data_IF_515089719975
#
_entry.id   IF_515089719975
#
_cell.length_a   1.000
_cell.length_b   1.000
_cell.length_c   1.000
_cell.angle_alpha   90.00
_cell.angle_beta   90.00
_cell.angle_gamma   90.00
#
_symmetry.space_group_name_H-M   'P 1'
#
loop_
_entity.id
_entity.type
_entity.pdbx_description
1 polymer ?
#
# COMPACT_ATOMS: atom_id res chain seq x y z
N UNK A 1 -2.50 -51.45 -2.51
CA UNK A 1 -1.64 -50.69 -2.76
C UNK A 1 -2.05 -49.11 -3.68
N UNK A 2 -2.34 -48.17 -3.03
CA UNK A 2 -3.09 -47.05 -3.22
C UNK A 2 -2.06 -45.50 -3.56
N UNK A 3 -1.80 -45.57 -4.70
CA UNK A 3 -0.71 -44.11 -4.72
C UNK A 3 -1.48 -43.39 -5.20
N UNK A 4 -2.21 -42.48 -3.57
CA UNK A 4 -2.77 -41.41 -4.25
C UNK A 4 -1.14 -40.04 -4.25
N UNK A 5 -0.81 -39.85 -5.39
CA UNK A 5 0.10 -38.46 -5.42
C UNK A 5 -0.98 -37.56 -5.37
N UNK A 6 -0.90 -36.85 -4.33
CA UNK A 6 -1.46 -35.43 -4.10
C UNK A 6 -0.74 -34.52 -5.23
N UNK A 7 -1.19 -34.01 -6.22
CA UNK A 7 -1.04 -33.15 -7.19
C UNK A 7 -0.46 -31.81 -6.35
N UNK A 8 0.26 -30.90 -5.74
CA UNK A 8 0.60 -30.08 -5.00
C UNK A 8 0.11 -29.08 -6.48
N UNK A 9 -0.77 -28.28 -6.77
CA UNK A 9 -1.07 -27.44 -7.35
C UNK A 9 -0.29 -26.04 -7.57
N UNK A 10 0.51 -26.03 -8.30
CA UNK A 10 1.75 -24.55 -8.10
C UNK A 10 0.92 -23.69 -8.30
N UNK A 11 -0.04 -23.47 -7.48
CA UNK A 11 -0.47 -22.45 -7.28
C UNK A 11 0.27 -20.79 -6.67
N UNK A 12 0.67 -19.72 -7.50
CA UNK A 12 2.08 -18.84 -6.78
C UNK A 12 0.94 -17.97 -5.73
N UNK A 13 1.79 -17.74 -4.54
CA UNK A 13 1.18 -17.23 -3.65
C UNK A 13 0.50 -15.96 -3.98
N UNK A 14 -0.54 -15.26 -3.76
CA UNK A 14 -1.45 -14.15 -3.71
C UNK A 14 -0.86 -13.49 -2.42
N UNK A 15 -0.63 -12.31 -2.78
CA UNK A 15 -0.81 -11.61 -1.49
C UNK A 15 -2.19 -10.60 -1.34
N UNK A 16 -2.83 -10.39 -2.01
CA UNK A 16 -4.36 -10.19 -2.09
C UNK A 16 -5.00 -11.46 -3.32
N UNK A 17 -6.35 -11.69 -2.86
CA UNK A 17 -7.34 -12.21 -3.38
C UNK A 17 -8.23 -11.81 -2.54
N UNK A 18 -9.36 -11.47 -3.92
CA UNK A 18 -10.85 -10.98 -3.51
C UNK A 18 -11.30 -12.14 -4.33
N UNK A 19 -12.72 -12.58 -4.05
CA UNK A 19 -14.12 -13.19 -4.44
C UNK A 19 -15.64 -12.30 -4.31
N UNK A 20 -16.10 -12.32 -5.49
CA UNK A 20 -17.19 -11.14 -5.20
C UNK A 20 -17.41 -9.94 -4.42
N UNK A 21 -16.16 -9.48 -4.29
CA UNK A 21 -16.19 -8.66 -2.94
C UNK A 21 -16.99 -7.57 -3.02
N UNK A 22 -18.16 -7.08 -2.13
CA UNK A 22 -18.87 -6.19 -2.79
C UNK A 22 -18.57 -4.58 -1.18
N UNK A 23 -18.24 -4.17 -1.33
CA UNK A 23 -18.16 -2.72 0.17
C UNK A 23 -18.62 -1.34 -0.67
N UNK A 24 -18.80 -0.80 0.25
CA UNK A 24 -19.25 0.48 0.55
C UNK A 24 -19.95 1.46 1.40
N UNK A 25 -20.41 2.30 1.86
CA UNK A 25 -21.32 3.50 2.66
C UNK A 25 -22.70 2.97 2.79
N UNK A 26 -22.97 2.84 4.19
CA UNK A 26 -24.57 3.06 4.13
C UNK A 26 -25.75 2.73 3.09
N UNK A 27 -25.92 3.77 2.32
CA UNK A 27 -26.66 3.89 1.05
C UNK A 27 -26.00 3.97 -0.29
N UNK A 28 -24.35 3.77 -0.21
CA UNK A 28 -23.50 3.72 -1.65
C UNK A 28 -22.86 2.75 -1.56
N UNK A 29 -23.46 1.56 -2.19
CA UNK A 29 -21.94 0.30 -2.55
C UNK A 29 -21.18 0.87 -3.94
N UNK A 30 -19.79 0.70 -3.64
CA UNK A 30 -19.00 1.29 -4.33
C UNK A 30 -18.01 0.15 -5.40
N UNK A 31 -17.80 -0.66 -4.32
CA UNK A 31 -17.72 -1.88 -4.84
C UNK A 31 -18.39 -2.75 -5.30
N UNK A 32 -18.63 -3.85 -6.88
CA UNK A 32 -19.24 -4.97 -6.80
C UNK A 32 -18.82 -5.96 -7.83
N UNK A 33 -18.92 -6.83 -6.83
CA UNK A 33 -18.49 -7.68 -7.36
C UNK A 33 -17.13 -8.45 -7.88
N UNK A 34 -15.91 -7.54 -6.77
CA UNK A 34 -14.08 -7.46 -7.40
C UNK A 34 -14.07 -8.75 -7.24
N UNK A 35 -13.12 -9.25 -8.25
CA UNK A 35 -12.10 -10.43 -8.18
C UNK A 35 -11.34 -10.02 -8.26
N UNK A 36 -9.89 -10.00 -7.56
CA UNK A 36 -8.47 -9.94 -7.89
C UNK A 36 -7.82 -11.16 -7.49
N UNK A 37 -7.08 -11.12 -8.11
CA UNK A 37 -5.74 -12.03 -7.60
C UNK A 37 -4.16 -10.92 -8.05
N UNK A 38 -3.40 -10.91 -6.84
CA UNK A 38 -2.44 -9.78 -6.98
C UNK A 38 -1.63 -11.09 -6.68
N UNK A 39 -0.50 -11.04 -7.44
CA UNK A 39 0.33 -11.71 -7.15
C UNK A 39 1.62 -11.47 -6.49
N UNK A 40 2.38 -12.10 -5.49
CA UNK A 40 3.83 -11.78 -4.70
C UNK A 40 5.04 -12.45 -5.69
N UNK A 41 6.25 -11.18 -5.61
CA UNK A 41 5.84 -9.60 -5.19
C UNK A 41 5.56 -9.46 -6.44
N UNK A 42 4.97 -8.11 -5.95
CA UNK A 42 4.25 -7.13 -7.24
C UNK A 42 4.52 -5.19 -6.52
N UNK A 43 4.25 -4.75 -7.63
CA UNK A 43 3.48 -3.34 -7.56
C UNK A 43 2.47 -3.62 -8.60
N UNK A 44 1.24 -2.42 -7.78
CA UNK A 44 -0.13 -2.68 -8.04
C UNK A 44 -0.62 -1.11 -8.45
N UNK A 45 -0.92 -0.73 -9.22
CA UNK A 45 -0.83 1.09 -9.35
C UNK A 45 -2.62 0.85 -9.41
N UNK A 46 -3.18 1.54 -9.17
CA UNK A 46 -5.00 1.15 -8.80
C UNK A 46 -5.17 2.79 -9.04
N UNK A 47 -5.84 2.87 -9.98
CA UNK A 47 -6.43 4.62 -10.60
C UNK A 47 -8.35 4.54 -10.43
N UNK A 48 -8.42 5.06 -11.11
CA UNK A 48 -10.25 5.47 -11.47
C UNK A 48 -9.95 6.68 -11.05
N UNK A 49 -11.42 7.35 -11.10
CA UNK A 49 -12.33 8.91 -10.65
C UNK A 49 -12.74 8.72 -9.65
N UNK A 50 -12.57 10.04 -8.85
CA UNK A 50 -13.07 9.69 -7.95
C UNK A 50 -14.59 9.75 -7.29
N UNK A 51 -14.86 8.72 -6.37
CA UNK A 51 -15.75 7.89 -5.57
C UNK A 51 -15.62 7.27 -6.17
N UNK A 52 -14.96 6.25 -7.22
CA UNK A 52 -15.12 4.62 -7.69
C UNK A 52 -14.92 4.04 -6.93
N UNK A 53 -14.24 3.93 -5.18
CA UNK A 53 -13.86 3.33 -4.49
C UNK A 53 -12.78 2.93 -4.14
N UNK A 54 -11.68 3.42 -4.47
CA UNK A 54 -9.81 3.24 -4.56
C UNK A 54 -10.18 2.91 -2.70
N UNK A 55 -9.91 3.86 -2.10
CA UNK A 55 -9.83 4.05 -0.64
C UNK A 55 -10.99 3.70 0.41
N UNK A 56 -12.14 3.32 -0.40
CA UNK A 56 -12.70 2.39 0.08
C UNK A 56 -12.49 0.58 0.42
N UNK A 57 -11.61 0.28 -1.00
CA UNK A 57 -10.57 -1.04 -1.46
C UNK A 57 -10.09 -1.28 0.12
N UNK A 58 -9.00 -0.03 0.02
CA UNK A 58 -8.35 0.28 1.51
C UNK A 58 -8.40 0.02 2.81
N UNK A 59 -9.97 0.61 2.67
CA UNK A 59 -10.36 0.42 4.19
C UNK A 59 -11.41 -0.49 4.36
N UNK A 60 -11.72 -1.61 3.57
CA UNK A 60 -12.39 -2.69 3.73
C UNK A 60 -11.06 -3.80 3.91
N UNK A 61 -9.64 -4.09 3.14
CA UNK A 61 -8.59 -4.60 3.64
C UNK A 61 -8.04 -3.94 5.23
N UNK A 62 -8.49 -3.14 5.28
CA UNK A 62 -7.98 -2.59 6.78
C UNK A 62 -8.88 -2.81 7.83
N UNK A 63 -10.15 -3.53 7.38
CA UNK A 63 -11.53 -3.93 8.16
C UNK A 63 -12.27 -2.38 8.96
N UNK A 64 -11.63 -1.24 8.28
CA UNK A 64 -12.49 -0.41 8.79
C UNK A 64 -13.87 -0.06 8.34
N UNK A 65 -14.68 -0.80 7.23
CA UNK A 65 -15.10 -0.82 6.66
C UNK A 65 -15.79 -2.01 6.66
N UNK A 66 -17.15 -2.55 6.46
CA UNK A 66 -17.68 -3.53 6.35
C UNK A 66 -17.66 -4.24 4.98
N UNK A 67 -18.16 -5.66 4.82
CA UNK A 67 -17.72 -6.35 2.88
C UNK A 67 -18.44 -7.25 3.08
N UNK A 68 -19.42 -7.75 1.87
CA UNK A 68 -19.33 -9.16 1.84
C UNK A 68 -18.33 -9.81 0.95
N UNK A 69 -18.79 -11.13 0.40
CA UNK A 69 -18.12 -11.65 -0.59
C UNK A 69 -16.20 -12.65 0.32
N UNK A 70 -15.50 -12.53 -0.13
CA UNK A 70 -14.07 -13.23 1.01
C UNK A 70 -12.72 -12.14 -0.02
N UNK A 71 -11.85 -12.36 1.06
CA UNK A 71 -10.29 -11.74 1.02
C UNK A 71 -9.64 -12.67 1.78
N UNK A 72 -8.81 -12.74 0.81
CA UNK A 72 -7.65 -13.36 1.29
C UNK A 72 -6.50 -12.31 1.19
N UNK A 73 -5.31 -12.72 2.83
CA UNK A 73 -4.61 -11.73 2.66
C UNK A 73 -3.14 -12.78 3.01
N UNK A 74 -2.38 -13.16 2.35
CA UNK A 74 -1.52 -13.66 1.76
C UNK A 74 -1.63 -15.18 2.91
N UNK A 75 -2.53 -15.40 1.51
CA UNK A 75 -3.74 -17.06 2.35
C UNK A 75 -4.51 -17.05 3.52
N UNK A 76 -4.42 -16.10 4.12
CA UNK A 76 -5.68 -15.93 5.48
C UNK A 76 -6.80 -15.05 5.05
N UNK A 77 -7.55 -15.67 5.51
CA UNK A 77 -8.82 -15.14 5.64
C UNK A 77 -9.09 -13.95 6.04
N UNK A 78 -9.16 -13.23 5.23
CA UNK A 78 -9.25 -11.43 6.55
C UNK A 78 -10.41 -11.21 7.50
N UNK A 79 -11.71 -12.23 7.27
CA UNK A 79 -12.72 -12.75 8.49
C UNK A 79 -12.16 -12.86 9.71
N UNK A 80 -11.08 -13.77 9.40
CA UNK A 80 -9.68 -14.41 11.18
C UNK A 80 -9.44 -13.60 11.42
N UNK A 81 -8.85 -12.72 10.77
CA UNK A 81 -8.17 -11.45 11.16
C UNK A 81 -8.83 -10.33 12.05
N UNK A 82 -8.19 -10.30 12.87
CA UNK A 82 -9.17 -9.19 13.88
C UNK A 82 -8.41 -7.49 13.49
N UNK A 83 -6.92 -8.14 13.58
CA UNK A 83 -6.61 -6.30 13.32
C UNK A 83 -5.69 -6.33 12.35
N UNK A 84 -5.60 -6.72 10.67
CA UNK A 84 -4.80 -6.67 10.11
C UNK A 84 -3.40 -6.28 9.28
N UNK A 85 -3.77 -5.04 10.19
CA UNK A 85 -2.00 -4.24 10.27
C UNK A 85 -1.08 -4.17 11.45
N UNK A 86 -2.34 -4.46 12.67
CA UNK A 86 -1.80 -5.27 13.94
C UNK A 86 -0.81 -6.34 13.89
N UNK A 87 -2.04 -7.26 13.21
CA UNK A 87 -0.88 -8.54 13.08
C UNK A 87 -0.19 -8.82 11.94
N UNK A 88 0.45 -7.22 11.31
CA UNK A 88 1.65 -7.58 10.27
C UNK A 88 1.13 -8.07 8.88
N UNK A 89 -0.25 -8.12 8.94
CA UNK A 89 -0.67 -9.26 7.05
C UNK A 89 -0.40 -7.68 6.48
N UNK A 90 -0.87 -6.50 6.65
CA UNK A 90 -0.45 -5.83 5.94
C UNK A 90 0.37 -4.14 6.67
N UNK A 91 0.19 -3.25 6.26
CA UNK A 91 1.17 -1.92 6.66
C UNK A 91 0.28 -0.80 5.66
N UNK A 92 -0.32 0.33 6.05
CA UNK A 92 -1.14 1.33 5.48
C UNK A 92 -0.79 2.79 5.78
N UNK A 93 -0.37 3.32 4.69
CA UNK A 93 0.11 4.82 4.31
C UNK A 93 -1.31 5.60 3.58
N UNK A 94 -2.82 5.98 4.76
CA UNK A 94 -3.57 6.72 4.07
C UNK A 94 -3.05 7.87 3.86
N UNK A 95 -4.13 8.57 2.75
CA UNK A 95 -3.84 9.99 1.78
C UNK A 95 -3.48 11.20 2.64
N UNK A 96 -4.07 11.12 4.33
CA UNK A 96 -3.75 12.71 4.94
C UNK A 96 -3.18 11.13 6.55
N UNK A 97 -2.46 12.20 6.72
CA UNK A 97 -1.85 11.34 8.08
C UNK A 97 -1.02 12.76 8.93
N UNK A 98 -1.61 13.70 9.74
CA UNK A 98 -0.96 14.70 11.02
C UNK A 98 -0.90 14.34 11.72
N UNK A 99 0.66 14.71 11.81
CA UNK A 99 0.88 15.27 13.91
C UNK A 99 0.75 16.72 14.49
N UNK A 100 0.06 16.88 15.77
CA UNK A 100 -0.48 17.60 15.71
C UNK A 100 0.21 18.70 16.88
N UNK A 101 1.75 17.87 17.37
CA UNK A 101 2.77 18.25 18.35
C UNK A 101 4.15 17.98 17.86
N UNK A 102 4.94 18.34 18.55
CA UNK A 102 6.50 18.42 18.25
C UNK A 102 6.91 16.85 18.47
N UNK A 103 7.62 16.56 17.47
CA UNK A 103 8.32 15.42 17.80
C UNK A 103 9.16 15.05 16.88
N UNK A 104 10.36 14.22 17.28
CA UNK A 104 11.50 14.14 16.24
C UNK A 104 11.39 13.25 15.22
N UNK A 105 11.81 13.30 14.12
CA UNK A 105 11.28 12.41 12.98
C UNK A 105 11.92 11.25 13.39
N UNK A 106 13.18 11.18 14.27
CA UNK A 106 13.49 9.65 14.59
C UNK A 106 12.79 9.12 15.43
N UNK A 107 12.49 10.15 16.36
CA UNK A 107 11.19 9.15 17.08
C UNK A 107 9.81 8.74 16.58
N UNK A 108 9.06 9.49 15.53
CA UNK A 108 8.28 9.06 14.96
C UNK A 108 8.47 7.91 13.85
N UNK A 109 9.42 7.72 13.34
CA UNK A 109 10.00 6.97 12.60
C UNK A 109 10.40 5.41 13.28
N UNK A 110 10.58 4.98 14.64
CA UNK A 110 10.59 4.41 15.36
C UNK A 110 9.95 3.41 16.08
N UNK A 111 8.72 4.53 15.68
CA UNK A 111 7.22 3.68 16.11
C UNK A 111 6.93 2.76 15.13
N UNK A 112 7.18 2.45 13.81
CA UNK A 112 7.09 1.86 12.92
C UNK A 112 7.25 -0.05 13.58
N UNK A 113 7.97 0.46 14.29
CA UNK A 113 8.52 -1.35 15.17
C UNK A 113 7.75 -1.40 16.41
N UNK A 114 6.66 -1.05 16.71
CA UNK A 114 5.45 -1.08 17.52
C UNK A 114 4.77 -2.78 17.39
N UNK A 115 4.69 -3.67 16.39
CA UNK A 115 4.80 -4.66 16.46
C UNK A 115 5.40 -5.59 17.14
N UNK A 116 6.99 -5.41 17.81
CA UNK A 116 7.53 -5.94 17.84
C UNK A 116 7.35 -5.53 19.93
N UNK A 117 6.52 -4.92 20.29
CA UNK A 117 6.79 -4.47 21.41
C UNK A 117 5.11 -4.44 22.32
N UNK A 118 5.33 -4.81 23.51
CA UNK A 118 4.00 -4.87 24.25
C UNK A 118 3.79 -3.42 24.35
N UNK A 119 2.64 -2.67 24.83
CA UNK A 119 2.27 -1.28 24.69
C UNK A 119 2.76 -0.29 25.61
N UNK A 120 3.15 -1.00 27.03
CA UNK A 120 3.80 -0.23 27.90
C UNK A 120 6.01 -0.52 27.53
N UNK A 121 6.72 -1.35 26.81
CA UNK A 121 8.05 -1.03 26.36
C UNK A 121 8.26 -0.51 25.54
N UNK A 122 9.05 0.30 26.23
CA UNK A 122 10.59 1.57 25.70
C UNK A 122 11.04 0.77 24.07
N UNK A 123 11.06 1.55 23.42
CA UNK A 123 11.81 1.03 22.21
C UNK A 123 13.64 1.23 22.88
N UNK A 124 14.34 -0.11 21.63
CA UNK A 124 15.68 -0.02 22.37
C UNK A 124 16.58 0.45 21.59
N UNK A 125 17.77 0.60 21.85
CA UNK A 125 18.75 0.99 20.91
C UNK A 125 18.71 0.40 19.40
N UNK A 126 18.94 -0.80 19.40
CA UNK A 126 18.21 -1.64 18.24
C UNK A 126 17.46 -1.04 17.57
N UNK A 127 16.30 -0.68 18.14
CA UNK A 127 15.30 -0.15 16.76
C UNK A 127 15.84 1.35 16.76
N UNK A 128 15.93 1.75 17.38
CA UNK A 128 16.72 3.19 16.88
C UNK A 128 17.58 3.30 15.74
N UNK A 129 18.39 1.90 15.86
CA UNK A 129 19.48 1.81 14.46
C UNK A 129 18.51 1.33 13.48
N UNK A 130 17.53 0.65 13.94
CA UNK A 130 16.91 0.21 12.42
C UNK A 130 16.17 1.66 11.14
N UNK A 131 15.17 2.57 12.80
CA UNK A 131 14.56 3.48 12.25
C UNK A 131 15.95 4.52 11.27
N UNK A 132 16.88 4.65 12.16
CA UNK A 132 18.47 5.58 11.30
C UNK A 132 18.63 5.11 9.89
N UNK A 133 18.76 3.21 9.88
CA UNK A 133 18.69 3.18 8.58
C UNK A 133 17.88 2.68 7.64
N UNK A 134 16.31 3.02 7.96
CA UNK A 134 15.25 3.31 7.25
C UNK A 134 15.06 4.78 6.85
N UNK A 135 15.44 6.06 7.66
CA UNK A 135 15.71 7.13 7.00
C UNK A 135 16.88 7.13 5.96
N UNK A 136 17.74 6.34 6.25
CA UNK A 136 19.15 5.99 5.16
C UNK A 136 18.26 5.67 3.83
N UNK A 137 18.02 4.44 3.85
CA UNK A 137 17.21 4.13 2.66
C UNK A 137 16.05 5.26 1.92
N UNK A 138 15.29 6.18 2.52
CA UNK A 138 14.47 7.39 2.22
C UNK A 138 15.58 8.41 1.99
N UNK A 139 16.46 7.98 2.24
CA UNK A 139 17.88 9.49 2.13
C UNK A 139 17.16 11.01 2.78
N UNK A 140 16.63 10.28 4.04
CA UNK A 140 16.54 11.50 4.94
C UNK A 140 17.45 11.21 6.30
N UNK A 141 18.32 10.83 6.35
CA UNK A 141 18.74 10.51 7.44
C UNK A 141 19.30 12.16 8.56
N UNK A 142 19.74 13.19 7.81
CA UNK A 142 20.16 14.36 7.59
C UNK A 142 19.06 15.30 8.84
N UNK A 143 17.58 14.89 8.62
CA UNK A 143 16.14 14.53 8.82
C UNK A 143 16.34 14.34 10.79
N UNK A 144 16.86 12.92 10.88
CA UNK A 144 16.95 12.07 12.19
C UNK A 144 16.46 13.17 13.78
N UNK A 145 16.88 14.12 13.39
CA UNK A 145 16.93 15.03 15.05
C UNK A 145 16.27 16.22 14.66
N UNK A 146 15.59 16.94 13.76
CA UNK A 146 14.60 17.77 13.17
C UNK A 146 13.32 17.36 13.69
N UNK A 147 12.67 18.57 14.12
CA UNK A 147 11.21 18.02 14.49
C UNK A 147 10.57 18.02 13.19
N UNK A 148 9.06 16.96 13.37
CA UNK A 148 8.79 16.29 12.04
C UNK A 148 7.39 17.76 11.54
N UNK A 149 6.77 18.99 12.46
CA UNK A 149 6.49 19.62 12.41
C UNK A 149 6.95 20.85 11.26
N UNK A 150 8.02 20.96 11.72
CA UNK A 150 9.11 21.83 10.42
C UNK A 150 9.42 21.71 9.41
N UNK A 151 9.14 20.68 8.89
CA UNK A 151 9.42 19.55 7.66
C UNK A 151 8.80 19.96 6.50
N UNK A 152 9.12 20.25 5.18
CA UNK A 152 8.76 20.77 3.95
C UNK A 152 7.75 18.82 4.08
N UNK A 153 6.58 19.10 3.05
CA UNK A 153 5.59 18.00 2.81
C UNK A 153 6.10 16.67 2.14
N UNK A 154 6.84 17.07 0.93
CA UNK A 154 7.95 15.89 0.56
C UNK A 154 9.07 15.18 1.51
N UNK A 155 9.39 16.19 2.58
CA UNK A 155 10.21 15.64 3.29
C UNK A 155 9.13 14.59 4.61
N UNK A 156 8.38 15.12 5.17
CA UNK A 156 7.32 14.54 5.82
C UNK A 156 7.13 13.34 4.74
N UNK A 157 6.72 13.12 3.87
CA UNK A 157 6.58 11.79 3.09
C UNK A 157 7.23 11.07 3.42
N UNK A 158 8.60 11.05 2.60
CA UNK A 158 9.47 10.17 3.02
C UNK A 158 9.93 9.93 4.36
N UNK A 159 9.28 10.61 5.29
CA UNK A 159 9.77 10.25 7.23
C UNK A 159 8.48 9.37 7.06
N UNK A 160 7.34 9.31 6.85
CA UNK A 160 6.40 8.46 6.56
C UNK A 160 6.37 7.37 5.75
N UNK A 161 7.24 7.17 4.68
CA UNK A 161 7.88 5.66 4.08
C UNK A 161 8.68 5.17 4.80
N UNK A 162 9.13 5.93 5.88
CA UNK A 162 10.42 4.80 6.10
C UNK A 162 9.95 4.56 7.83
N UNK A 163 8.75 4.95 8.61
CA UNK A 163 8.25 4.56 9.17
C UNK A 163 7.06 3.13 8.60
N UNK A 164 6.77 3.58 7.64
CA UNK A 164 5.75 2.28 7.06
C UNK A 164 7.11 0.96 6.86
N UNK A 165 7.80 0.99 5.96
CA UNK A 165 9.13 0.50 5.66
C UNK A 165 9.36 -0.71 7.30
N UNK A 166 9.78 0.42 8.56
CA UNK A 166 10.10 -0.68 9.32
C UNK A 166 8.51 -1.56 10.34
N UNK A 167 7.31 -1.30 9.47
CA UNK A 167 6.59 -2.68 9.93
C UNK A 167 6.85 -3.65 9.63
N UNK A 168 7.40 -3.93 8.80
CA UNK A 168 7.48 -5.30 7.92
C UNK A 168 7.26 -5.99 7.25
N UNK A 169 5.52 -5.60 6.38
CA UNK A 169 4.67 -6.31 6.37
C UNK A 169 5.05 -6.82 4.67
N UNK A 170 4.19 -8.11 4.80
CA UNK A 170 4.34 -8.24 2.96
C UNK A 170 3.47 -7.78 2.11
N UNK A 171 2.34 -6.80 2.31
CA UNK A 171 1.22 -5.79 1.59
C UNK A 171 1.71 -4.51 2.28
N UNK A 172 1.97 -3.54 1.26
CA UNK A 172 1.79 -2.09 1.41
C UNK A 172 0.70 -1.39 0.91
N UNK A 173 -0.01 -1.39 1.44
CA UNK A 173 -1.03 0.05 0.70
C UNK A 173 -0.66 1.18 0.77
N UNK A 174 -0.77 2.35 0.16
CA UNK A 174 -0.22 3.91 -0.10
C UNK A 174 -1.33 3.85 -0.59
N UNK A 175 -1.95 5.16 0.03
CA UNK A 175 -3.50 5.97 -0.31
C UNK A 175 -2.45 7.33 -1.18
N UNK A 176 -2.52 7.54 -2.41
CA UNK A 176 -2.04 8.85 -2.75
C UNK A 176 -0.91 9.16 -2.26
N UNK A 177 0.29 8.85 -2.58
CA UNK A 177 1.96 8.64 -1.55
C UNK A 177 2.53 9.90 -2.21
N UNK A 178 2.13 10.12 -3.11
CA UNK A 178 2.78 11.06 -4.13
C UNK A 178 1.92 12.49 -4.39
N UNK A 179 0.50 12.68 -3.62
CA UNK A 179 -0.23 13.84 -3.59
C UNK A 179 0.48 15.41 -3.66
N UNK A 180 0.18 16.11 -3.91
CA UNK A 180 1.32 17.57 -3.18
C UNK A 180 2.77 17.34 -3.63
N UNK A 181 3.18 16.22 -4.13
CA UNK A 181 4.64 16.38 -3.75
C UNK A 181 5.20 17.34 -5.07
N UNK A 182 6.24 17.60 -5.12
CA UNK A 182 7.04 18.18 -6.40
C UNK A 182 7.97 17.04 -7.19
N UNK A 183 8.13 17.42 -8.58
CA UNK A 183 8.77 16.32 -9.40
C UNK A 183 9.77 15.47 -9.01
N UNK A 184 10.83 16.04 -8.20
CA UNK A 184 11.51 15.46 -7.34
C UNK A 184 11.71 13.88 -6.60
N UNK A 185 10.51 14.75 -5.53
CA UNK A 185 9.98 14.13 -4.59
C UNK A 185 9.12 13.09 -4.69
N UNK A 186 8.23 12.85 -6.07
CA UNK A 186 7.06 12.26 -6.97
C UNK A 186 8.27 10.93 -7.30
N UNK A 187 8.94 11.01 -8.20
CA UNK A 187 9.59 10.11 -8.86
C UNK A 187 10.62 9.32 -7.31
N UNK A 188 11.12 9.86 -6.56
CA UNK A 188 11.91 9.26 -5.17
C UNK A 188 10.73 8.07 -4.81
N UNK A 189 9.58 8.72 -4.26
CA UNK A 189 8.64 7.79 -3.90
C UNK A 189 7.89 6.78 -4.71
N UNK A 190 7.84 7.04 -5.91
CA UNK A 190 8.20 5.69 -6.93
C UNK A 190 8.86 4.90 -7.09
N UNK A 191 10.65 5.60 -7.23
CA UNK A 191 11.55 4.36 -7.29
C UNK A 191 11.68 3.71 -5.75
N UNK A 192 11.17 4.18 -4.61
CA UNK A 192 11.31 3.85 -3.42
C UNK A 192 10.44 2.48 -3.50
N UNK A 193 8.82 2.62 -3.62
CA UNK A 193 8.17 1.39 -4.06
C UNK A 193 8.58 0.18 -5.03
N UNK A 194 9.36 0.75 -6.14
CA UNK A 194 9.86 -0.37 -7.15
C UNK A 194 10.96 -0.75 -6.25
N UNK A 195 12.11 -0.38 -5.38
CA UNK A 195 12.79 -1.17 -4.67
C UNK A 195 12.16 -2.26 -3.78
N UNK A 196 10.89 -1.34 -2.87
CA UNK A 196 10.36 -2.72 -1.78
C UNK A 196 10.18 -3.77 -2.47
N UNK A 197 9.57 -3.62 -3.94
CA UNK A 197 8.89 -4.94 -4.70
C UNK A 197 10.44 -5.70 -5.04
N UNK A 198 11.21 -5.00 -6.05
CA UNK A 198 12.55 -5.80 -6.23
C UNK A 198 13.55 -6.50 -5.36
N UNK A 199 13.96 -5.82 -4.38
CA UNK A 199 14.83 -6.21 -3.20
C UNK A 199 14.85 -6.42 -1.77
N UNK A 200 12.93 -6.35 -1.20
CA UNK A 200 12.26 -6.64 -0.07
C UNK A 200 11.77 -7.69 -0.37
N UNK A 201 11.19 -7.65 -1.58
CA UNK A 201 9.99 -9.20 -2.07
C UNK A 201 8.65 -8.48 -1.23
N UNK A 202 8.29 -7.37 -1.41
CA UNK A 202 7.08 -7.05 -0.73
C UNK A 202 5.80 -6.55 -1.88
N UNK A 203 4.76 -7.09 -1.65
CA UNK A 203 3.71 -6.41 -2.47
C UNK A 203 3.34 -5.03 -2.31
N UNK A 204 3.50 -4.02 -3.02
CA UNK A 204 2.71 -2.36 -3.31
C UNK A 204 1.16 -2.77 -4.15
N UNK A 205 0.83 -2.17 -3.54
CA UNK A 205 -0.61 -1.47 -3.63
C UNK A 205 -0.74 -0.18 -3.65
N UNK A 206 -0.22 0.88 -4.85
CA UNK A 206 -0.88 2.28 -4.44
C UNK A 206 -1.86 2.69 -5.19
N UNK A 207 -2.71 3.45 -4.64
CA UNK A 207 -3.95 5.08 -5.13
C UNK A 207 -2.49 5.60 -5.78
N UNK A 208 -3.17 5.96 -6.95
CA UNK A 208 -2.35 6.78 -7.57
C UNK A 208 -3.22 8.01 -8.41
N UNK A 209 -2.86 9.12 -9.23
CA UNK A 209 -3.58 9.67 -10.37
C UNK A 209 -2.43 10.08 -10.72
N UNK A 210 -0.92 9.66 -11.02
CA UNK A 210 0.26 10.24 -11.25
C UNK A 210 0.52 8.98 -12.35
N UNK A 211 -0.26 8.96 -13.57
CA UNK A 211 0.13 8.01 -14.75
C UNK A 211 1.09 7.92 -15.66
N UNK A 212 1.74 9.26 -15.55
CA UNK A 212 2.95 9.30 -16.08
C UNK A 212 4.47 8.85 -15.63
N UNK A 213 4.44 8.81 -14.00
CA UNK A 213 5.44 8.24 -13.60
C UNK A 213 5.13 6.69 -13.67
N UNK A 214 4.16 6.09 -13.60
CA UNK A 214 3.98 4.73 -13.68
C UNK A 214 4.51 4.52 -14.98
N UNK A 215 4.70 4.66 -15.86
CA UNK A 215 5.60 4.15 -17.44
C UNK A 215 7.03 3.62 -17.28
N UNK A 216 7.58 4.14 -15.82
CA UNK A 216 8.63 3.49 -15.55
C UNK A 216 9.05 2.47 -14.44
N UNK A 217 8.01 1.59 -14.12
CA UNK A 217 7.72 0.91 -13.00
C UNK A 217 7.32 -0.19 -14.16
N UNK A 218 7.59 -1.36 -13.31
CA UNK A 218 7.48 -3.03 -13.64
C UNK A 218 6.05 -3.09 -12.83
N UNK A 219 5.31 -3.75 -13.11
CA UNK A 219 4.04 -4.81 -12.37
C UNK A 219 2.55 -4.61 -12.93
N UNK A 220 1.70 -3.87 -12.26
CA UNK A 220 0.24 -4.53 -12.80
C UNK A 220 -0.33 -2.60 -12.49
N UNK A 221 -1.60 -3.19 -13.89
CA UNK A 221 -3.05 -1.88 -13.10
C UNK A 221 -3.80 -2.18 -13.14
N UNK A 222 -4.92 -1.33 -12.00
CA UNK A 222 -6.27 -1.84 -11.47
C UNK A 222 -6.94 -0.49 -11.83
N UNK A 223 -7.76 -0.49 -13.20
CA UNK A 223 -8.65 0.75 -13.39
C UNK A 223 -9.97 0.41 -12.52
N UNK A 224 -10.26 0.74 -11.12
CA UNK A 224 -11.65 0.81 -10.83
C UNK A 224 -12.93 0.95 -11.29
N UNK A 225 -12.43 2.32 -12.18
CA UNK A 225 -13.98 2.77 -12.45
C UNK A 225 -14.19 2.01 -14.24
N UNK A 226 -13.54 1.44 -14.60
CA UNK A 226 -13.60 0.45 -15.47
C UNK A 226 -15.39 -0.58 -15.09
N UNK A 227 -15.91 -1.18 -16.31
CA UNK A 227 -17.18 -1.83 -16.12
C UNK A 227 -16.82 -3.13 -15.58
N UNK A 228 -15.69 -3.47 -16.01
CA UNK A 228 -15.04 -4.97 -15.57
C UNK A 228 -14.16 -4.56 -14.72
N UNK A 229 -13.56 -4.31 -13.86
CA UNK A 229 -11.88 -3.93 -12.58
C UNK A 229 -10.76 -5.49 -12.66
N UNK A 230 -10.09 -5.35 -13.74
CA UNK A 230 -9.16 -6.43 -13.49
C UNK A 230 -7.37 -5.96 -13.49
N UNK A 231 -6.80 -6.86 -13.03
CA UNK A 231 -5.00 -6.35 -12.87
C UNK A 231 -4.60 -6.88 -14.55
N UNK A 232 -4.29 -5.89 -14.88
CA UNK A 232 -3.44 -5.70 -16.22
C UNK A 232 -2.06 -5.49 -16.25
N UNK A 233 -1.39 -6.11 -16.91
CA UNK A 233 0.43 -6.05 -17.22
C UNK A 233 0.48 -4.02 -17.35
N UNK A 234 1.22 -3.86 -16.32
CA UNK A 234 1.85 -2.00 -16.61
C UNK A 234 2.44 -2.09 -17.88
N UNK A 235 1.65 -1.90 -18.97
CA UNK A 235 2.62 -1.20 -20.05
C UNK A 235 2.24 0.18 -20.35
N UNK A 236 2.92 0.74 -21.39
CA UNK A 236 2.57 2.12 -22.03
C UNK A 236 0.91 2.24 -22.44
N UNK A 237 0.46 1.06 -23.21
CA UNK A 237 -0.46 0.62 -23.94
C UNK A 237 -1.79 1.11 -22.85
N UNK A 238 -1.70 0.14 -21.86
CA UNK A 238 -2.45 0.22 -20.09
C UNK A 238 -3.29 1.19 -19.96
N UNK A 239 -1.42 2.14 -19.54
CA UNK A 239 -1.62 3.44 -18.71
C UNK A 239 -2.63 4.27 -19.80
N UNK A 240 -2.06 4.88 -21.10
CA UNK A 240 -2.74 5.65 -22.38
C UNK A 240 -4.03 5.05 -21.96
N UNK A 241 -4.50 3.77 -22.30
CA UNK A 241 -5.69 3.68 -22.20
C UNK A 241 -6.67 4.21 -21.12
N UNK A 242 -5.93 3.79 -19.78
CA UNK A 242 -6.62 4.33 -18.40
C UNK A 242 -6.64 5.40 -18.89
N UNK A 243 -5.93 6.57 -18.96
CA UNK A 243 -5.87 8.07 -19.10
C UNK A 243 -6.87 8.55 -20.38
N UNK A 244 -7.22 7.96 -21.81
CA UNK A 244 -7.73 8.15 -22.03
C UNK A 244 -9.28 7.62 -21.25
N UNK A 245 -9.45 6.74 -20.70
CA UNK A 245 -10.73 6.44 -20.44
C UNK A 245 -11.12 7.76 -18.83
N UNK A 246 -10.53 7.98 -18.29
CA UNK A 246 -10.66 8.82 -17.02
C UNK A 246 -10.48 10.42 -17.88
N UNK A 247 -10.26 10.52 -18.43
CA UNK A 247 -10.08 11.99 -18.76
C UNK A 247 -11.68 12.32 -20.12
N UNK A 248 -11.99 10.79 -20.74
CA UNK A 248 -13.63 10.47 -21.59
C UNK A 248 -14.57 10.74 -20.60
N UNK A 249 -14.62 10.57 -19.42
CA UNK A 249 -15.54 10.25 -18.55
C UNK A 249 -16.00 11.45 -17.30
N UNK A 250 -16.99 11.94 -17.51
CA UNK A 250 -17.82 13.15 -16.75
C UNK A 250 -17.48 12.87 -15.32
N UNK A 251 -17.16 13.44 -14.38
CA UNK A 251 -17.30 13.41 -12.98
C UNK A 251 -18.88 13.38 -12.71
#
# INVERSE_FOLDING_TARGET
>A
MNNQQSVASNQQPFALRTENLVAGYERRVLLRNLFLEVPVPSFVAIVGHNGCGKTTLFRTLTKQLPYEGHIWLAGRELRTTRRPAAEGSLAYLPQRTVVGFPIRVRELVVMGCYRQHSFFSAYSPTDYQSADAALARVGASHLAKQDFTLLSGGEQQLVWLAQLNLQEAPLYLLDEPTQQLDVYYRRRVFDLMQAWVEEQHKTVLCITHDLDNLLALSGYLLNLSAPEPRLEPLTADAVRTAKEFLEASPV
#
